data_IF_514808207082
#
_entry.id   IF_514808207082
#
_cell.length_a   1.000
_cell.length_b   1.000
_cell.length_c   1.000
_cell.angle_alpha   90.00
_cell.angle_beta   90.00
_cell.angle_gamma   90.00
#
_symmetry.space_group_name_H-M   'P 1'
#
loop_
_entity.id
_entity.type
_entity.pdbx_description
1 polymer ?
#
# COMPACT_ATOMS: atom_id res chain seq x y z
N UNK A 1 47.32 30.40 -35.87
CA UNK A 1 47.49 30.99 -34.69
C UNK A 1 46.60 30.71 -33.75
N UNK A 2 46.42 30.22 -32.15
CA UNK A 2 45.11 30.13 -31.66
C UNK A 2 45.48 31.63 -30.38
N UNK A 3 44.39 31.57 -30.18
CA UNK A 3 44.08 32.29 -28.94
C UNK A 3 43.01 32.76 -28.44
N UNK A 4 41.73 32.62 -27.95
CA UNK A 4 41.64 32.23 -26.42
C UNK A 4 40.64 33.32 -25.71
N UNK A 5 39.65 33.13 -25.27
CA UNK A 5 39.12 33.51 -24.42
C UNK A 5 37.78 33.03 -24.17
N UNK A 6 36.86 32.30 -23.67
CA UNK A 6 35.37 32.16 -23.35
C UNK A 6 35.20 32.87 -21.82
N UNK A 7 34.53 33.69 -21.03
CA UNK A 7 34.29 33.91 -20.18
C UNK A 7 32.89 33.94 -19.76
N UNK A 8 32.88 32.35 -19.14
CA UNK A 8 31.97 31.62 -18.30
C UNK A 8 32.21 31.03 -17.42
N UNK A 9 32.68 31.63 -16.41
CA UNK A 9 32.66 31.60 -14.99
C UNK A 9 31.66 31.75 -14.33
N UNK A 10 30.62 30.82 -14.55
CA UNK A 10 29.74 30.81 -13.30
C UNK A 10 29.89 30.02 -12.24
N UNK A 11 30.54 30.36 -11.55
CA UNK A 11 30.51 29.66 -9.90
C UNK A 11 29.28 29.05 -9.65
N UNK A 12 29.59 27.43 -9.73
CA UNK A 12 28.54 26.82 -9.23
C UNK A 12 28.55 26.75 -7.86
N UNK A 13 27.52 26.84 -7.10
CA UNK A 13 27.44 26.58 -5.89
C UNK A 13 27.97 25.41 -5.01
N UNK A 14 29.24 25.28 -5.09
CA UNK A 14 29.04 23.41 -3.76
C UNK A 14 28.46 23.62 -3.17
N UNK A 15 27.58 22.37 -3.55
CA UNK A 15 26.46 22.07 -2.78
C UNK A 15 26.42 20.15 -2.43
N UNK A 16 27.25 19.53 -2.21
CA UNK A 16 27.88 18.62 -2.45
C UNK A 16 27.94 17.74 -1.07
N UNK A 17 28.14 18.15 -0.03
CA UNK A 17 28.75 17.72 1.47
C UNK A 17 27.00 18.04 2.07
N UNK A 18 26.27 18.25 2.18
CA UNK A 18 24.90 17.88 2.86
C UNK A 18 23.94 16.89 2.88
N UNK A 19 24.07 16.62 1.54
CA UNK A 19 23.05 15.39 1.38
C UNK A 19 22.94 14.26 1.43
N UNK A 20 23.81 13.60 2.05
CA UNK A 20 24.21 11.85 2.54
C UNK A 20 23.59 11.38 3.47
N UNK A 21 22.95 12.37 4.48
CA UNK A 21 22.07 11.59 5.59
C UNK A 21 20.65 12.21 5.45
N UNK A 22 20.57 13.05 4.76
CA UNK A 22 18.73 12.87 4.73
C UNK A 22 18.12 12.16 3.61
N UNK A 23 18.84 11.85 2.50
CA UNK A 23 18.22 11.16 1.75
C UNK A 23 17.76 9.36 2.00
N UNK A 24 18.25 8.55 2.85
CA UNK A 24 18.00 7.87 3.40
C UNK A 24 16.94 7.47 4.16
N UNK A 25 16.82 8.69 5.07
CA UNK A 25 15.31 8.62 5.85
C UNK A 25 14.40 8.84 5.11
N UNK A 26 14.11 9.84 3.95
CA UNK A 26 12.95 9.75 3.15
C UNK A 26 12.94 8.75 2.22
N UNK A 27 14.42 7.99 1.81
CA UNK A 27 14.02 6.77 1.18
C UNK A 27 12.94 5.86 1.83
N UNK A 28 13.67 5.67 3.28
CA UNK A 28 13.07 4.55 4.12
C UNK A 28 11.82 5.02 4.47
N UNK A 29 12.02 6.31 4.71
CA UNK A 29 9.97 6.54 4.67
C UNK A 29 9.03 6.08 3.71
N UNK A 30 9.48 7.07 2.64
CA UNK A 30 8.49 6.33 1.26
C UNK A 30 8.19 5.28 1.16
N UNK A 31 9.44 4.68 1.15
CA UNK A 31 9.29 2.69 1.43
C UNK A 31 8.60 2.19 2.62
N UNK A 32 8.46 2.62 3.46
CA UNK A 32 8.01 2.35 4.81
C UNK A 32 6.37 2.78 4.93
N UNK A 33 6.00 3.68 4.19
CA UNK A 33 4.16 4.19 4.11
C UNK A 33 4.28 3.73 2.92
N UNK A 34 5.10 3.33 1.74
CA UNK A 34 4.28 2.65 0.27
C UNK A 34 3.85 0.89 1.21
N UNK A 35 5.03 0.38 1.92
CA UNK A 35 4.74 -1.05 2.07
C UNK A 35 3.52 -1.15 3.39
N UNK A 36 3.43 0.07 4.29
CA UNK A 36 2.33 -0.04 5.31
C UNK A 36 0.88 -0.05 4.55
N UNK A 37 0.95 0.63 3.03
CA UNK A 37 -0.26 1.23 2.27
C UNK A 37 -0.72 -0.26 1.38
N UNK A 38 0.37 -0.72 1.00
CA UNK A 38 -0.08 -1.84 0.31
C UNK A 38 -0.39 -3.59 1.01
N UNK A 39 0.22 -3.29 2.62
CA UNK A 39 -0.56 -4.01 3.66
C UNK A 39 -1.58 -3.96 3.97
N UNK A 40 -2.12 -2.87 4.21
CA UNK A 40 -3.12 -2.02 4.04
C UNK A 40 -4.35 -3.01 2.97
N UNK A 41 -3.97 -2.34 1.67
CA UNK A 41 -4.71 -2.83 0.83
C UNK A 41 -4.76 -4.27 0.44
N UNK A 42 -3.87 -5.32 1.56
CA UNK A 42 -4.02 -7.02 2.00
C UNK A 42 -5.62 -6.70 2.38
N UNK A 43 -5.78 -6.22 3.53
CA UNK A 43 -7.25 -6.47 3.97
C UNK A 43 -8.32 -5.72 3.38
N UNK A 44 -8.35 -4.70 2.80
CA UNK A 44 -9.19 -3.87 2.05
C UNK A 44 -8.64 -3.58 1.08
N UNK A 45 -9.48 -3.30 -0.35
CA UNK A 45 -8.99 -2.72 -1.42
C UNK A 45 -9.19 -1.27 -1.68
N UNK A 46 -10.62 -0.99 -1.29
CA UNK A 46 -10.47 0.49 -1.60
C UNK A 46 -11.06 1.31 -0.10
N UNK A 47 -10.69 1.18 0.92
CA UNK A 47 -10.54 1.64 2.58
C UNK A 47 -9.23 2.11 2.39
N UNK A 48 -7.81 1.57 2.07
CA UNK A 48 -6.75 2.19 2.16
C UNK A 48 -6.20 3.46 0.77
N UNK A 49 -6.91 2.36 -0.32
CA UNK A 49 -7.09 3.72 -1.79
C UNK A 49 -7.56 4.97 -1.24
N UNK A 50 -8.77 4.72 -0.53
CA UNK A 50 -9.35 6.56 -0.17
C UNK A 50 -8.50 6.86 0.56
N UNK A 51 -8.18 6.18 1.57
CA UNK A 51 -7.57 7.00 2.87
C UNK A 51 -6.47 7.68 2.29
N UNK A 52 -5.61 7.09 1.23
CA UNK A 52 -4.31 7.79 0.95
C UNK A 52 -4.71 8.45 -0.11
N UNK A 53 -5.57 8.61 -0.68
CA UNK A 53 -6.11 9.73 -1.34
C UNK A 53 -6.50 11.15 -0.80
N UNK A 54 -7.22 10.98 0.09
CA UNK A 54 -7.41 12.16 1.19
C UNK A 54 -6.26 12.24 2.13
N UNK A 55 -4.99 11.10 2.33
CA UNK A 55 -4.09 12.15 2.49
C UNK A 55 -3.11 12.44 2.13
N UNK A 56 -3.36 12.27 0.50
CA UNK A 56 -2.67 13.37 -0.22
C UNK A 56 -3.35 14.70 -0.55
N UNK A 57 -4.55 14.78 -0.54
CA UNK A 57 -5.55 15.86 -0.73
C UNK A 57 -4.67 16.92 0.39
N UNK A 58 -4.72 16.35 1.45
CA UNK A 58 -4.46 17.70 2.47
C UNK A 58 -2.85 17.74 2.73
N UNK A 59 -2.06 17.18 1.57
CA UNK A 59 -0.73 17.27 2.17
C UNK A 59 -0.17 16.43 3.07
N UNK A 60 -0.54 15.22 3.18
CA UNK A 60 0.37 14.49 4.63
C UNK A 60 1.05 13.32 3.64
N UNK A 61 0.36 13.13 2.36
CA UNK A 61 1.09 11.79 1.01
C UNK A 61 1.03 12.41 0.20
N UNK A 62 3.13 12.26 0.58
CA UNK A 62 3.35 13.07 -1.42
C UNK A 62 3.39 12.08 -2.36
N UNK A 63 2.73 12.29 -3.50
CA UNK A 63 2.48 11.36 -4.74
C UNK A 63 3.76 11.26 -5.23
N UNK A 64 3.82 10.33 -6.22
CA UNK A 64 4.90 10.64 -7.24
C UNK A 64 4.51 10.80 -8.66
N UNK A 65 5.13 11.43 -9.51
CA UNK A 65 4.87 12.02 -10.50
C UNK A 65 4.11 10.82 -11.67
N UNK A 66 2.61 11.11 -12.05
CA UNK A 66 1.94 10.94 -12.93
C UNK A 66 0.58 9.89 -11.73
N UNK A 67 0.92 10.45 -10.47
CA UNK A 67 -0.09 9.70 -9.57
C UNK A 67 -1.02 10.27 -9.24
N UNK A 68 -1.10 12.07 -9.83
CA UNK A 68 -2.19 12.78 -9.28
C UNK A 68 -3.04 12.99 -9.42
N UNK A 69 -3.91 11.79 -9.87
CA UNK A 69 -5.05 11.95 -10.24
C UNK A 69 -5.90 11.15 -8.66
N UNK A 70 -5.39 10.21 -7.93
CA UNK A 70 -5.58 9.87 -6.60
C UNK A 70 -6.11 10.86 -5.37
N UNK A 71 -5.45 12.07 -6.17
CA UNK A 71 -6.11 13.02 -4.78
C UNK A 71 -7.53 13.95 -5.92
N UNK A 72 -7.76 13.24 -7.03
CA UNK A 72 -8.59 14.46 -7.71
C UNK A 72 -9.77 13.85 -7.06
N UNK A 73 -10.66 14.97 -7.09
CA UNK A 73 -12.28 14.90 -6.60
C UNK A 73 -13.24 14.00 -7.11
N UNK A 74 -13.40 13.38 -8.20
CA UNK A 74 -14.02 12.22 -8.80
C UNK A 74 -13.53 10.86 -8.32
N UNK A 75 -12.60 10.72 -8.47
CA UNK A 75 -11.44 10.00 -8.41
C UNK A 75 -12.14 9.55 -6.33
N UNK A 76 -11.88 10.36 -5.85
CA UNK A 76 -12.47 10.13 -4.15
C UNK A 76 -13.76 10.31 -3.70
N UNK A 77 -14.58 10.52 -4.66
CA UNK A 77 -15.96 10.44 -4.92
C UNK A 77 -16.13 8.80 -5.32
N UNK A 78 -15.63 8.36 -6.59
CA UNK A 78 -15.94 6.99 -6.88
C UNK A 78 -15.25 6.07 -5.65
N UNK A 79 -13.82 6.33 -5.01
CA UNK A 79 -13.36 5.53 -3.95
C UNK A 79 -14.03 5.30 -2.73
N UNK A 80 -14.68 6.21 -2.42
CA UNK A 80 -16.02 6.98 -1.23
C UNK A 80 -16.91 5.85 -1.20
N UNK A 81 -17.32 5.75 -2.94
CA UNK A 81 -18.71 4.77 -2.93
C UNK A 81 -18.07 3.49 -3.30
N UNK A 82 -17.13 3.21 -3.87
CA UNK A 82 -16.66 2.04 -3.68
C UNK A 82 -16.49 0.99 -2.29
N UNK A 83 -15.68 2.30 -1.27
CA UNK A 83 -15.21 1.70 0.05
C UNK A 83 -16.65 1.19 0.47
N UNK A 84 -18.02 2.27 0.25
CA UNK A 84 -19.04 2.24 1.06
C UNK A 84 -19.82 0.62 0.51
N UNK A 85 -19.55 0.49 -0.41
CA UNK A 85 -19.85 -0.95 -1.09
C UNK A 85 -18.63 -1.81 -0.61
N UNK A 86 -17.28 -1.65 -0.67
CA UNK A 86 -16.76 -3.21 0.12
C UNK A 86 -16.99 -3.56 1.40
N UNK A 87 -17.23 -2.11 2.51
CA UNK A 87 -18.22 -2.39 3.74
C UNK A 87 -19.61 -3.03 3.75
N UNK A 88 -20.19 -2.75 2.57
CA UNK A 88 -22.06 -3.18 2.60
C UNK A 88 -21.95 -4.35 1.67
N UNK A 89 -20.74 -4.82 1.15
CA UNK A 89 -20.74 -5.89 0.30
C UNK A 89 -21.77 -7.38 1.58
N UNK A 90 -21.15 -7.01 2.22
CA UNK A 90 -21.56 -7.87 3.31
C UNK A 90 -23.11 -8.34 3.78
N UNK A 91 -23.90 -7.54 2.97
CA UNK A 91 -25.44 -7.73 3.27
C UNK A 91 -25.61 -8.21 1.83
N UNK A 92 -25.04 -8.59 1.02
CA UNK A 92 -25.54 -9.01 -0.65
C UNK A 92 -25.22 -10.14 -1.04
N UNK A 93 -25.92 -11.41 -0.85
CA UNK A 93 -24.96 -12.41 -0.81
C UNK A 93 -24.82 -13.25 -2.54
N UNK A 94 -25.46 -12.27 -3.48
CA UNK A 94 -25.60 -12.80 -4.58
C UNK A 94 -24.15 -11.84 -5.71
N UNK A 95 -23.75 -10.98 -5.05
CA UNK A 95 -22.15 -10.63 -5.77
C UNK A 95 -21.43 -11.25 -5.45
N UNK A 96 -21.11 -12.27 -4.54
CA UNK A 96 -19.71 -12.63 -4.01
C UNK A 96 -19.19 -13.74 -4.62
N UNK A 97 -19.80 -14.41 -6.23
CA UNK A 97 -19.15 -15.40 -6.99
C UNK A 97 -18.35 -14.51 -8.16
N UNK A 98 -18.99 -13.65 -8.33
CA UNK A 98 -17.64 -12.86 -9.13
C UNK A 98 -16.72 -11.84 -8.67
N UNK A 99 -16.97 -11.37 -7.74
CA UNK A 99 -16.49 -10.86 -7.10
C UNK A 99 -14.98 -11.49 -6.71
N UNK A 100 -15.31 -12.67 -5.84
CA UNK A 100 -14.18 -13.53 -5.17
C UNK A 100 -12.69 -13.67 -6.18
N UNK A 101 -12.85 -13.99 -7.55
CA UNK A 101 -11.83 -14.49 -8.60
C UNK A 101 -11.03 -12.96 -8.54
N UNK A 102 -11.75 -11.79 -8.88
CA UNK A 102 -11.40 -10.15 -8.98
C UNK A 102 -10.71 -9.78 -7.66
N UNK A 103 -11.04 -10.27 -6.43
CA UNK A 103 -10.63 -9.62 -5.40
C UNK A 103 -9.33 -10.30 -4.77
N UNK A 104 -8.76 -11.02 -4.81
CA UNK A 104 -7.09 -11.33 -5.10
C UNK A 104 -6.19 -10.78 -5.77
N UNK A 105 -6.65 -10.48 -7.03
CA UNK A 105 -5.71 -9.77 -8.32
C UNK A 105 -5.78 -8.22 -7.86
N UNK A 106 -7.09 -7.52 -7.79
CA UNK A 106 -7.88 -6.32 -6.88
C UNK A 106 -6.44 -6.00 -5.70
N UNK A 107 -6.64 -6.73 -4.68
CA UNK A 107 -5.67 -6.60 -3.45
C UNK A 107 -4.13 -6.42 -3.97
N UNK A 108 -3.98 -7.37 -5.17
CA UNK A 108 -2.32 -7.06 -5.45
C UNK A 108 -2.13 -6.17 -5.97
N UNK A 109 -3.38 -5.60 -7.07
CA UNK A 109 -2.94 -4.66 -8.15
C UNK A 109 -2.98 -3.00 -7.77
N UNK A 110 -3.91 -3.17 -6.52
CA UNK A 110 -4.35 -2.30 -5.34
C UNK A 110 -2.75 -1.76 -4.58
N UNK A 111 -2.43 -3.01 -3.60
CA UNK A 111 -1.09 -2.85 -3.07
C UNK A 111 -0.06 -2.54 -3.87
N UNK A 112 0.17 -3.00 -5.23
CA UNK A 112 1.51 -2.66 -6.26
C UNK A 112 0.83 -0.86 -6.31
N UNK A 113 -0.29 -0.25 -6.95
CA UNK A 113 -0.72 0.91 -7.02
C UNK A 113 -0.22 2.10 -6.12
N UNK A 114 -0.39 1.62 -4.56
CA UNK A 114 0.28 2.32 -3.70
C UNK A 114 1.41 1.95 -3.19
N UNK A 115 2.24 1.49 -3.54
CA UNK A 115 3.66 1.44 -3.41
C UNK A 115 4.11 2.16 -4.61
N UNK A 116 3.94 2.00 -5.44
CA UNK A 116 4.17 2.85 -6.96
C UNK A 116 4.08 4.25 -6.44
N UNK A 117 3.13 5.04 -5.80
CA UNK A 117 2.70 6.35 -6.00
C UNK A 117 2.67 6.72 -4.19
N UNK A 118 3.80 6.12 -3.57
CA UNK A 118 4.37 7.03 -2.89
C UNK A 118 5.81 6.64 -2.64
N UNK A 119 6.20 6.33 -3.86
CA UNK A 119 8.23 6.61 -4.28
C UNK A 119 8.25 7.43 -5.24
N UNK A 120 8.07 8.47 -4.22
CA UNK A 120 8.52 9.64 -4.73
C UNK A 120 9.93 9.96 -5.63
N UNK A 121 10.06 10.69 -6.91
CA UNK A 121 11.68 10.67 -7.14
C UNK A 121 12.21 9.24 -7.78
N UNK A 122 11.87 8.28 -7.77
CA UNK A 122 12.60 6.92 -8.10
C UNK A 122 12.17 6.70 -9.59
N UNK A 123 13.18 6.44 -10.02
CA UNK A 123 13.72 6.03 -11.29
C UNK A 123 12.62 5.12 -11.88
N UNK A 124 11.94 4.85 -12.88
CA UNK A 124 10.28 3.98 -13.37
C UNK A 124 10.64 2.37 -13.37
N UNK A 125 12.13 2.48 -13.30
CA UNK A 125 12.64 0.60 -13.39
C UNK A 125 12.39 0.13 -11.96
N UNK A 126 13.02 0.80 -11.34
CA UNK A 126 13.05 0.74 -9.50
C UNK A 126 11.80 1.13 -9.21
N UNK A 127 10.79 2.05 -9.29
CA UNK A 127 9.33 2.27 -8.69
C UNK A 127 8.64 0.59 -9.15
N UNK A 128 8.25 0.42 -10.41
CA UNK A 128 7.65 -0.63 -10.84
C UNK A 128 8.20 -1.89 -10.19
N UNK A 129 9.83 -2.08 -10.08
CA UNK A 129 9.84 -3.17 -9.39
C UNK A 129 9.89 -3.10 -7.79
N UNK A 130 9.83 -2.27 -7.28
CA UNK A 130 9.90 -2.56 -5.74
C UNK A 130 7.83 -2.48 -5.37
N UNK A 131 7.15 -1.78 -6.65
CA UNK A 131 5.77 -1.91 -6.45
C UNK A 131 5.42 -3.14 -6.92
N UNK A 132 5.64 -3.86 -7.71
CA UNK A 132 5.17 -5.58 -8.08
C UNK A 132 6.19 -6.45 -7.32
N UNK A 133 6.77 -5.78 -6.54
CA UNK A 133 7.26 -7.33 -5.71
C UNK A 133 7.37 -6.78 -4.06
N UNK A 134 7.67 -5.68 -3.68
CA UNK A 134 7.51 -5.08 -2.34
C UNK A 134 5.60 -4.84 -2.03
N UNK A 135 5.30 -4.15 -3.02
CA UNK A 135 3.67 -3.74 -2.81
C UNK A 135 2.94 -5.05 -2.76
N UNK A 136 3.35 -5.79 -4.13
CA UNK A 136 2.13 -6.53 -5.01
C UNK A 136 2.32 -7.77 -3.86
N UNK A 137 3.73 -8.73 -3.42
CA UNK A 137 4.05 -9.50 -2.54
C UNK A 137 3.29 -9.49 -1.03
N UNK A 138 3.27 -8.12 -0.80
CA UNK A 138 2.76 -8.15 0.85
C UNK A 138 1.92 -7.93 0.27
N UNK A 139 0.71 -7.11 -0.05
CA UNK A 139 -0.92 -7.36 -0.32
C UNK A 139 -1.37 -8.71 -0.55
N UNK A 140 -0.46 -9.50 -0.81
CA UNK A 140 -1.17 -10.81 -2.24
C UNK A 140 -1.16 -11.89 -0.30
N UNK A 141 0.45 -11.75 0.60
CA UNK A 141 0.76 -12.19 1.33
C UNK A 141 -0.70 -12.20 2.62
N UNK A 142 -0.92 -10.82 2.82
CA UNK A 142 -1.73 -10.54 3.81
C UNK A 142 -3.47 -11.16 3.44
N UNK A 143 -3.47 -10.82 1.70
CA UNK A 143 -4.76 -11.12 1.56
C UNK A 143 -5.34 -12.54 1.86
N UNK A 144 -4.29 -13.18 1.10
CA UNK A 144 -4.37 -14.88 1.32
C UNK A 144 -4.05 -15.30 2.69
N UNK A 145 -3.71 -14.43 3.57
CA UNK A 145 -3.75 -15.33 4.97
C UNK A 145 -5.22 -14.90 5.77
N UNK A 146 -5.62 -13.77 5.19
CA UNK A 146 -7.46 -13.49 5.76
C UNK A 146 -8.44 -14.45 5.29
N UNK A 147 -7.73 -14.62 3.57
CA UNK A 147 -8.76 -15.86 3.16
C UNK A 147 -8.74 -17.08 3.62
N UNK A 148 -7.68 -17.27 3.94
CA UNK A 148 -7.46 -18.80 4.84
C UNK A 148 -8.23 -18.93 6.80
N UNK A 149 -7.89 -17.23 7.18
CA UNK A 149 -8.57 -16.95 8.13
C UNK A 149 -10.26 -16.99 8.11
N UNK A 150 -10.95 -16.57 7.07
CA UNK A 150 -12.45 -16.67 6.92
C UNK A 150 -13.05 -17.94 6.56
N UNK A 151 -12.15 -19.36 5.77
CA UNK A 151 -12.50 -20.65 5.18
C UNK A 151 -12.22 -21.16 6.63
N UNK A 152 -11.47 -20.74 7.24
CA UNK A 152 -11.19 -21.47 9.06
C UNK A 152 -12.22 -21.05 9.83
N UNK A 153 -12.72 -19.83 10.03
CA UNK A 153 -14.37 -19.16 10.96
C UNK A 153 -15.59 -19.99 9.87
N UNK A 154 -15.82 -20.11 8.61
CA UNK A 154 -17.19 -20.72 8.22
C UNK A 154 -16.80 -22.06 8.36
N UNK A 155 -15.50 -22.67 8.54
CA UNK A 155 -16.06 -24.05 8.79
C UNK A 155 -15.95 -24.71 10.16
N UNK A 156 -15.63 -23.71 10.94
CA UNK A 156 -16.00 -23.85 12.22
C UNK A 156 -16.75 -23.29 12.79
N UNK A 157 -17.41 -22.46 12.67
CA UNK A 157 -18.90 -21.97 12.82
C UNK A 157 -20.21 -21.34 12.54
N UNK A 158 -20.26 -22.26 10.95
CA UNK A 158 -21.41 -22.11 10.31
C UNK A 158 -21.30 -20.95 10.00
N UNK A 159 -20.02 -19.88 9.56
CA UNK A 159 -20.36 -18.40 9.25
C UNK A 159 -20.65 -17.86 9.88
N UNK A 160 -21.56 -17.84 11.71
CA UNK A 160 -21.54 -16.80 12.08
C UNK A 160 -20.23 -15.75 12.68
N UNK A 161 -19.03 -16.46 12.91
CA UNK A 161 -17.78 -15.66 12.87
C UNK A 161 -17.37 -14.43 11.64
N UNK A 162 -18.05 -14.68 10.61
CA UNK A 162 -17.74 -13.83 9.73
C UNK A 162 -17.93 -12.30 9.36
N UNK A 163 -18.83 -11.86 10.52
CA UNK A 163 -19.04 -10.21 10.83
C UNK A 163 -18.07 -9.54 11.30
N UNK A 164 -17.55 -10.28 12.55
CA UNK A 164 -16.66 -10.26 13.21
C UNK A 164 -15.37 -9.95 12.53
N UNK A 165 -14.56 -11.34 11.71
CA UNK A 165 -13.97 -11.15 10.60
C UNK A 165 -14.04 -9.42 9.44
N UNK A 166 -14.64 -9.73 9.21
CA UNK A 166 -15.55 -8.59 8.78
C UNK A 166 -15.11 -7.38 9.00
N UNK A 167 -15.46 -7.07 10.29
CA UNK A 167 -15.01 -5.83 10.93
C UNK A 167 -13.74 -5.44 11.50
N UNK A 168 -12.93 -6.77 11.78
CA UNK A 168 -11.66 -6.41 12.00
C UNK A 168 -11.36 -6.62 11.00
N UNK A 169 -11.26 -6.97 9.55
CA UNK A 169 -10.28 -6.23 8.44
C UNK A 169 -10.25 -4.98 7.99
N UNK A 170 -11.99 -4.53 8.54
CA UNK A 170 -11.95 -3.06 7.68
C UNK A 170 -11.26 -1.89 9.03
N UNK A 171 -11.32 -2.28 10.02
CA UNK A 171 -10.55 -1.43 10.97
C UNK A 171 -9.19 -2.17 11.20
N UNK A 172 -8.40 -2.88 10.37
CA UNK A 172 -6.87 -2.70 10.48
C UNK A 172 -6.77 -2.42 9.37
N UNK A 173 -7.58 -2.16 8.33
CA UNK A 173 -6.96 -1.79 6.90
C UNK A 173 -6.88 -0.17 7.45
N UNK A 174 -8.10 0.38 7.72
CA UNK A 174 -7.76 1.55 8.27
C UNK A 174 -6.97 2.17 9.12
N UNK A 175 -7.04 1.20 10.28
CA UNK A 175 -5.95 1.64 11.32
C UNK A 175 -4.47 1.55 10.34
N UNK A 176 -4.42 0.84 10.25
CA UNK A 176 -2.70 0.54 9.77
C UNK A 176 -2.70 1.69 8.54
N UNK A 177 -3.54 2.09 7.37
CA UNK A 177 -3.54 3.06 6.84
C UNK A 177 -3.13 4.11 7.47
N UNK A 178 -4.02 4.85 8.52
CA UNK A 178 -3.57 6.15 9.26
C UNK A 178 -1.88 5.74 9.91
N UNK A 179 -1.58 4.71 10.33
CA UNK A 179 -0.30 4.14 10.77
C UNK A 179 0.59 4.52 9.99
N UNK A 180 0.26 4.08 8.53
CA UNK A 180 1.31 4.38 7.41
C UNK A 180 1.81 5.49 6.88
N UNK A 181 0.82 6.23 7.16
CA UNK A 181 1.05 7.47 6.48
C UNK A 181 1.47 8.66 7.89
N UNK A 182 0.96 8.11 9.02
CA UNK A 182 1.37 9.37 10.63
C UNK A 182 3.00 8.71 10.84
N UNK A 183 2.98 7.42 10.93
CA UNK A 183 4.17 7.15 11.88
C UNK A 183 4.94 5.65 10.70
N UNK A 184 5.48 6.16 9.34
CA UNK A 184 5.57 5.13 8.85
C UNK A 184 6.82 3.73 9.39
N UNK A 185 7.67 4.27 10.20
CA UNK A 185 8.84 3.14 10.43
C UNK A 185 7.55 1.92 11.41
N UNK A 186 6.33 2.12 12.39
CA UNK A 186 5.92 1.55 13.23
C UNK A 186 4.70 0.78 11.87
N UNK A 187 4.62 1.29 10.83
CA UNK A 187 4.23 0.50 9.98
C UNK A 187 4.71 -0.43 9.23
N UNK A 188 6.08 -0.51 8.97
CA UNK A 188 6.92 -1.59 8.83
C UNK A 188 7.67 -2.24 9.59
N UNK A 189 7.71 -2.20 10.79
CA UNK A 189 7.69 -2.87 11.76
C UNK A 189 6.11 -4.09 12.15
N UNK A 190 5.07 -3.14 12.05
CA UNK A 190 3.72 -4.27 11.99
C UNK A 190 3.71 -4.91 10.64
N UNK A 191 4.21 -4.69 8.95
CA UNK A 191 4.02 -5.18 8.10
C UNK A 191 4.75 -6.31 8.49
N UNK A 192 6.32 -6.53 8.63
CA UNK A 192 7.45 -7.26 8.91
C UNK A 192 7.02 -8.53 10.19
N UNK A 193 5.93 -7.77 11.10
CA UNK A 193 5.43 -8.54 12.15
C UNK A 193 4.27 -9.55 11.40
N UNK A 194 3.84 -9.16 10.61
CA UNK A 194 2.49 -9.61 10.09
C UNK A 194 2.56 -10.72 9.03
N UNK A 195 3.47 -10.45 8.29
CA UNK A 195 4.04 -11.30 6.71
C UNK A 195 5.21 -12.54 7.50
N UNK A 196 5.55 -12.36 8.97
CA UNK A 196 6.69 -12.95 9.35
C UNK A 196 5.66 -14.12 9.94
N UNK A 197 4.66 -13.91 10.29
CA UNK A 197 3.21 -14.55 10.98
C UNK A 197 2.79 -15.49 9.83
N UNK A 198 2.17 -14.75 9.13
CA UNK A 198 1.67 -15.34 7.44
C UNK A 198 2.68 -16.67 7.00
N UNK A 199 4.02 -16.26 7.00
CA UNK A 199 4.74 -16.88 6.40
C UNK A 199 5.29 -18.44 7.34
N UNK A 200 5.59 -17.69 8.32
CA UNK A 200 5.35 -19.14 9.22
C UNK A 200 4.34 -20.29 9.71
N UNK A 201 3.54 -19.54 9.60
CA UNK A 201 1.86 -20.48 9.26
C UNK A 201 1.95 -21.33 8.02
N UNK A 202 2.26 -20.61 6.65
CA UNK A 202 2.35 -21.23 5.40
C UNK A 202 3.46 -22.47 5.66
N UNK A 203 4.31 -22.32 6.19
CA UNK A 203 6.13 -22.80 6.10
C UNK A 203 5.27 -24.56 6.70
N UNK A 204 4.34 -24.08 8.28
CA UNK A 204 4.19 -25.12 9.06
C UNK A 204 3.20 -25.60 8.16
N UNK A 205 2.60 -25.27 7.35
CA UNK A 205 1.26 -26.11 6.91
C UNK A 205 2.09 -27.34 5.57
N UNK A 206 2.55 -26.72 5.26
CA UNK A 206 3.15 -27.67 4.01
C UNK A 206 4.84 -28.80 4.23
N UNK A 207 4.94 -28.71 5.81
CA UNK A 207 5.25 -29.68 7.11
C UNK A 207 4.75 -30.70 7.24
N UNK A 208 3.48 -30.44 7.24
CA UNK A 208 2.72 -31.38 8.00
C UNK A 208 1.67 -32.43 6.48
#
# INVERSE_FOLDING_TARGET
>A
MCTSACPRCVSLPNSSSSSMDLDGFELLSAVAVGLGLAAAAGFRIFVPLLLAGLAARVGHLPLAAGFGWLDDTIVLVVLAAAALIEVAAYFIPWFDNLLDAAVAPAAVTAGVLLMAATLVDFPPWLRWSLAVIAGGGTAGLLHGALAGLRLGSTVSTGGLANPAVATFETGAATALTIVAVMLPLLAVALVVFMVSRSVRILVRRRRS
#
